data_IF_281673447554
#
_entry.id   IF_281673447554
#
_cell.length_a   1.000
_cell.length_b   1.000
_cell.length_c   1.000
_cell.angle_alpha   90.00
_cell.angle_beta   90.00
_cell.angle_gamma   90.00
#
_symmetry.space_group_name_H-M   'P 1'
#
loop_
_entity.id
_entity.type
_entity.pdbx_description
1 polymer ?
#
# COMPACT_ATOMS: atom_id res chain seq x y z
N UNK A 1 -25.61 49.02 -18.47
CA UNK A 1 -26.76 48.29 -18.02
C UNK A 1 -27.87 47.34 -18.90
N UNK A 2 -28.48 48.81 -19.32
CA UNK A 2 -29.55 48.11 -20.09
C UNK A 2 -29.49 47.43 -21.45
N UNK A 3 -28.33 48.32 -22.12
CA UNK A 3 -28.02 47.62 -23.51
C UNK A 3 -27.22 46.24 -23.53
N UNK A 4 -26.11 45.87 -21.99
CA UNK A 4 -25.88 44.81 -21.45
C UNK A 4 -26.47 43.44 -21.74
N UNK A 5 -27.95 44.22 -21.05
CA UNK A 5 -29.05 43.22 -20.56
C UNK A 5 -29.61 42.07 -21.75
N UNK A 6 -30.06 43.40 -23.05
CA UNK A 6 -30.32 42.77 -23.98
C UNK A 6 -29.49 42.38 -24.82
N UNK A 7 -28.02 42.49 -24.94
CA UNK A 7 -26.96 41.60 -25.70
C UNK A 7 -27.14 40.29 -24.88
N UNK A 8 -27.17 40.02 -23.67
CA UNK A 8 -27.14 38.73 -23.01
C UNK A 8 -28.54 37.61 -23.11
N UNK A 9 -29.65 38.39 -23.19
CA UNK A 9 -31.05 37.92 -23.54
C UNK A 9 -31.14 37.62 -25.14
N UNK A 10 -30.30 38.15 -25.79
CA UNK A 10 -30.30 37.52 -26.98
C UNK A 10 -30.55 36.26 -27.94
N UNK A 11 -29.70 36.00 -26.71
CA UNK A 11 -29.30 34.45 -27.77
C UNK A 11 -30.54 33.71 -26.62
N UNK A 12 -30.82 32.58 -27.14
CA UNK A 12 -31.83 31.23 -26.36
C UNK A 12 -30.61 30.60 -25.57
N UNK A 13 -31.16 30.38 -24.25
CA UNK A 13 -30.23 29.39 -23.99
C UNK A 13 -28.65 30.48 -23.04
N UNK A 14 -28.78 31.94 -23.27
CA UNK A 14 -28.09 33.06 -22.86
C UNK A 14 -27.37 32.72 -21.02
N UNK A 15 -26.24 32.55 -21.04
CA UNK A 15 -25.32 31.99 -20.26
C UNK A 15 -25.20 33.66 -19.06
N UNK A 16 -25.12 34.28 -18.65
CA UNK A 16 -25.93 35.73 -17.77
C UNK A 16 -24.53 35.60 -16.65
N UNK A 17 -23.12 36.24 -16.80
CA UNK A 17 -22.50 36.16 -15.62
C UNK A 17 -23.44 36.74 -14.84
N UNK A 18 -23.37 35.76 -13.30
CA UNK A 18 -23.32 36.30 -12.06
C UNK A 18 -22.87 37.58 -11.86
N UNK A 19 -21.91 38.60 -12.26
CA UNK A 19 -21.55 40.00 -11.88
C UNK A 19 -22.34 41.01 -12.75
N UNK A 20 -23.21 40.43 -13.78
CA UNK A 20 -24.48 41.26 -14.02
C UNK A 20 -25.58 41.37 -13.67
N UNK A 21 -25.79 40.08 -12.59
CA UNK A 21 -27.02 39.89 -12.10
C UNK A 21 -26.45 40.58 -10.71
N UNK A 22 -25.58 40.58 -10.18
CA UNK A 22 -25.44 41.34 -8.92
C UNK A 22 -25.34 43.00 -9.21
N UNK A 23 -25.00 43.46 -10.62
CA UNK A 23 -25.20 44.72 -10.70
C UNK A 23 -26.57 45.09 -11.15
N UNK A 24 -27.07 44.41 -11.64
CA UNK A 24 -28.70 44.74 -11.22
C UNK A 24 -29.08 44.71 -10.61
N UNK A 25 -29.26 43.74 -9.41
CA UNK A 25 -29.76 43.96 -8.36
C UNK A 25 -29.02 44.99 -7.35
N UNK A 26 -28.20 45.61 -7.60
CA UNK A 26 -27.69 46.80 -7.36
C UNK A 26 -28.40 48.22 -7.25
N UNK A 27 -28.91 48.32 -8.94
CA UNK A 27 -29.28 49.35 -9.59
C UNK A 27 -30.73 49.40 -9.37
N UNK A 28 -31.52 47.92 -8.86
CA UNK A 28 -32.66 48.37 -8.60
C UNK A 28 -33.01 48.25 -6.88
N UNK A 29 -32.22 48.49 -6.49
CA UNK A 29 -32.19 48.51 -4.76
C UNK A 29 -32.03 49.98 -5.05
N UNK A 30 -31.16 50.66 -5.19
CA UNK A 30 -30.74 52.70 -5.41
C UNK A 30 -32.32 52.78 -6.22
N UNK A 31 -33.34 52.00 -6.81
CA UNK A 31 -34.27 52.69 -7.78
C UNK A 31 -35.71 52.02 -6.36
N UNK A 32 -35.24 51.93 -5.10
CA UNK A 32 -36.12 51.34 -4.53
C UNK A 32 -37.29 50.08 -4.50
N UNK A 33 -37.02 49.14 -5.36
CA UNK A 33 -37.49 48.47 -5.83
C UNK A 33 -37.79 47.02 -4.77
N UNK A 34 -38.66 46.45 -4.56
CA UNK A 34 -38.84 45.56 -3.63
C UNK A 34 -38.61 44.15 -4.02
N UNK A 35 -37.87 43.88 -5.45
CA UNK A 35 -37.37 42.58 -5.36
C UNK A 35 -35.92 42.20 -5.10
N UNK A 36 -35.92 40.83 -4.55
CA UNK A 36 -34.66 40.49 -3.94
C UNK A 36 -33.89 39.33 -4.97
N UNK A 37 -33.03 38.90 -4.80
CA UNK A 37 -32.15 38.60 -5.85
C UNK A 37 -32.11 37.12 -5.39
N UNK A 38 -33.19 36.41 -4.77
CA UNK A 38 -33.15 35.21 -4.48
C UNK A 38 -34.55 34.72 -5.56
N UNK A 39 -35.31 35.97 -5.90
CA UNK A 39 -36.24 36.19 -6.69
C UNK A 39 -35.74 35.90 -8.06
N UNK A 40 -34.97 36.87 -8.55
CA UNK A 40 -34.32 37.04 -9.89
C UNK A 40 -33.15 35.72 -10.00
N UNK A 41 -32.72 35.05 -9.04
CA UNK A 41 -32.19 33.48 -9.43
C UNK A 41 -33.34 32.50 -9.47
N UNK A 42 -34.50 32.86 -8.97
CA UNK A 42 -35.89 31.39 -9.21
C UNK A 42 -35.80 30.95 -10.61
N UNK A 43 -35.56 29.91 -10.99
CA UNK A 43 -35.60 29.32 -12.35
C UNK A 43 -34.36 29.73 -12.78
N UNK A 44 -33.26 30.16 -12.40
CA UNK A 44 -31.85 30.04 -13.11
C UNK A 44 -30.92 28.63 -12.86
N UNK A 45 -30.71 28.15 -13.93
CA UNK A 45 -29.43 26.91 -13.81
C UNK A 45 -28.44 27.14 -13.61
N UNK A 46 -27.95 26.84 -13.30
CA UNK A 46 -25.98 27.16 -13.02
C UNK A 46 -25.11 26.48 -13.73
N UNK A 47 -24.95 26.59 -14.90
CA UNK A 47 -24.20 26.33 -15.39
C UNK A 47 -22.15 26.30 -15.13
N UNK A 48 -21.77 25.29 -14.73
CA UNK A 48 -20.41 24.73 -14.18
C UNK A 48 -19.35 24.55 -15.64
N UNK A 49 -18.55 25.28 -16.03
CA UNK A 49 -17.96 25.17 -16.82
C UNK A 49 -17.28 23.40 -16.58
N UNK A 50 -17.05 22.60 -17.38
CA UNK A 50 -16.74 21.35 -17.44
C UNK A 50 -15.79 21.15 -17.26
N UNK A 51 -14.63 20.94 -16.39
CA UNK A 51 -12.82 21.02 -16.25
C UNK A 51 -12.33 20.36 -17.59
N UNK A 52 -11.43 20.36 -18.20
CA UNK A 52 -10.92 19.91 -19.19
C UNK A 52 -10.22 18.40 -18.64
N UNK A 53 -10.64 17.02 -18.80
CA UNK A 53 -9.62 16.04 -18.39
C UNK A 53 -8.61 15.94 -19.07
N UNK A 54 -7.03 16.14 -18.58
CA UNK A 54 -6.14 15.64 -19.25
C UNK A 54 -6.16 14.15 -19.87
N UNK A 55 -5.71 14.44 -21.37
CA UNK A 55 -5.69 12.84 -21.89
C UNK A 55 -4.59 12.06 -20.88
N UNK A 56 -5.03 10.89 -21.14
CA UNK A 56 -4.28 9.71 -20.42
C UNK A 56 -2.74 8.88 -20.84
N UNK A 57 -2.21 9.06 -20.55
CA UNK A 57 -0.91 8.27 -20.82
C UNK A 57 -0.74 7.42 -20.84
N UNK A 58 -0.73 6.79 -21.97
CA UNK A 58 -0.51 5.09 -22.78
C UNK A 58 0.22 4.27 -21.89
N UNK A 59 1.09 4.28 -21.07
CA UNK A 59 1.81 3.63 -20.27
C UNK A 59 1.07 3.24 -19.01
N UNK A 60 0.67 4.36 -18.28
CA UNK A 60 0.03 3.88 -17.39
C UNK A 60 -1.47 3.39 -17.44
N UNK A 61 -2.07 3.62 -18.69
CA UNK A 61 -2.96 2.86 -18.92
C UNK A 61 -2.64 1.39 -19.10
N UNK A 62 -1.60 1.22 -19.71
CA UNK A 62 -1.25 -0.38 -19.97
C UNK A 62 -0.49 -0.95 -18.71
N UNK A 63 0.05 -0.11 -17.62
CA UNK A 63 0.18 -1.08 -16.23
C UNK A 63 -1.01 -1.13 -15.62
N UNK A 64 -2.17 -0.09 -15.64
CA UNK A 64 -3.09 -0.41 -14.70
C UNK A 64 -4.19 -1.63 -15.27
N UNK A 65 -4.16 -1.78 -16.26
CA UNK A 65 -4.56 -2.99 -17.24
C UNK A 65 -3.70 -4.03 -16.83
N UNK A 66 -3.01 -4.30 -16.33
CA UNK A 66 -2.16 -4.97 -16.22
C UNK A 66 -1.76 -5.25 -14.51
N UNK A 67 -2.01 -4.06 -13.65
CA UNK A 67 -2.70 -4.31 -12.23
C UNK A 67 -4.07 -4.86 -12.06
N UNK A 68 -5.24 -4.64 -12.79
CA UNK A 68 -6.33 -5.09 -13.02
C UNK A 68 -6.17 -6.43 -13.42
N UNK A 69 -5.64 -6.73 -14.61
CA UNK A 69 -5.56 -8.36 -14.64
C UNK A 69 -5.42 -9.36 -13.84
N UNK A 70 -4.18 -8.72 -12.80
CA UNK A 70 -3.72 -9.85 -11.68
C UNK A 70 -4.21 -9.40 -10.47
N UNK A 71 -5.06 -7.97 -10.18
CA UNK A 71 -5.90 -8.72 -9.18
C UNK A 71 -7.42 -9.30 -9.39
N UNK A 72 -7.95 -9.02 -10.47
CA UNK A 72 -8.80 -10.58 -11.03
C UNK A 72 -8.57 -11.54 -11.03
N UNK A 73 -7.13 -11.99 -11.41
CA UNK A 73 -6.66 -13.47 -11.56
C UNK A 73 -6.53 -13.68 -10.15
N UNK A 74 -6.08 -13.32 -8.76
CA UNK A 74 -6.07 -13.44 -7.64
C UNK A 74 -7.21 -13.81 -7.14
N UNK A 75 -8.24 -13.25 -7.28
CA UNK A 75 -9.70 -13.31 -6.88
C UNK A 75 -10.22 -14.02 -7.22
N UNK A 76 -10.25 -14.73 -8.45
CA UNK A 76 -10.20 -15.74 -9.39
C UNK A 76 -10.11 -17.21 -8.41
N UNK A 77 -8.70 -17.37 -8.14
CA UNK A 77 -7.88 -18.14 -7.53
C UNK A 77 -8.46 -18.51 -6.22
N UNK A 78 -8.81 -17.06 -5.47
CA UNK A 78 -9.57 -17.10 -4.00
C UNK A 78 -10.66 -17.70 -3.88
N UNK A 79 -11.45 -17.23 -5.44
CA UNK A 79 -12.89 -17.79 -5.04
C UNK A 79 -12.93 -19.44 -5.66
N UNK A 80 -12.26 -19.81 -6.61
CA UNK A 80 -11.92 -21.03 -7.17
C UNK A 80 -11.39 -22.14 -6.22
N UNK A 81 -10.55 -21.83 -5.12
CA UNK A 81 -9.43 -22.35 -4.39
C UNK A 81 -10.21 -23.78 -3.47
N UNK A 82 -11.47 -23.55 -3.53
CA UNK A 82 -12.24 -24.70 -2.56
C UNK A 82 -12.87 -25.44 -3.41
N UNK A 83 -12.78 -25.45 -4.71
CA UNK A 83 -13.90 -26.32 -5.61
C UNK A 83 -12.51 -26.47 -6.38
N UNK A 84 -11.50 -26.58 -6.52
CA UNK A 84 -10.23 -27.09 -7.13
C UNK A 84 -9.39 -28.06 -6.26
N UNK A 85 -9.39 -27.74 -4.99
CA UNK A 85 -8.89 -28.91 -3.92
C UNK A 85 -9.94 -30.23 -3.82
N UNK A 86 -11.03 -30.22 -4.49
CA UNK A 86 -11.71 -31.39 -4.71
C UNK A 86 -11.21 -32.33 -5.73
N UNK A 87 -10.46 -31.73 -6.88
CA UNK A 87 -10.18 -32.14 -8.22
C UNK A 87 -8.90 -32.85 -8.18
N UNK A 88 -7.88 -33.16 -6.52
CA UNK A 88 -6.61 -33.41 -6.60
C UNK A 88 -6.58 -34.37 -5.78
N UNK A 89 -7.81 -35.50 -5.58
CA UNK A 89 -7.56 -36.54 -4.85
C UNK A 89 -7.07 -37.71 -5.74
N UNK A 90 -5.05 -37.48 -5.07
CA UNK A 90 -4.59 -38.38 -5.31
C UNK A 90 -3.16 -38.42 -5.22
N UNK A 91 -2.70 -37.41 -5.01
CA UNK A 91 -0.85 -37.02 -5.14
C UNK A 91 -0.68 -36.36 -4.14
N UNK A 92 -1.17 -35.67 -3.03
CA UNK A 92 -0.70 -34.67 -1.86
C UNK A 92 -1.14 -35.36 -0.77
N UNK A 93 -1.49 -36.29 -0.29
CA UNK A 93 -1.46 -36.87 1.14
C UNK A 93 -0.68 -36.61 2.29
N UNK A 94 0.39 -36.17 1.92
CA UNK A 94 1.73 -35.68 2.87
C UNK A 94 2.57 -34.89 3.00
N UNK A 95 1.76 -32.99 2.30
CA UNK A 95 2.46 -32.05 2.94
C UNK A 95 1.60 -30.95 2.89
N UNK A 96 1.05 -31.40 4.35
CA UNK A 96 -0.12 -30.36 5.08
C UNK A 96 0.70 -29.77 6.01
N UNK A 97 2.05 -29.15 5.84
CA UNK A 97 2.88 -28.00 6.70
C UNK A 97 3.35 -27.20 5.69
N UNK A 98 3.05 -26.53 3.99
CA UNK A 98 4.07 -25.66 3.15
C UNK A 98 2.89 -24.69 2.95
N UNK A 99 1.82 -24.44 3.40
CA UNK A 99 0.78 -23.30 3.27
C UNK A 99 1.29 -22.18 4.46
N UNK A 100 2.58 -21.77 4.83
CA UNK A 100 3.10 -20.99 4.88
C UNK A 100 3.72 -20.10 4.02
N UNK A 101 3.56 -20.43 2.69
CA UNK A 101 4.14 -19.75 1.04
C UNK A 101 3.11 -18.38 1.20
N UNK A 102 3.33 -17.75 1.58
CA UNK A 102 2.61 -16.70 0.96
C UNK A 102 2.08 -15.60 1.88
N UNK A 103 3.29 -14.94 2.35
CA UNK A 103 3.52 -13.08 2.31
C UNK A 103 4.90 -12.84 1.94
N UNK A 104 4.61 -12.90 0.40
CA UNK A 104 6.54 -12.62 -0.01
C UNK A 104 6.71 -11.27 0.95
N UNK A 105 6.23 -10.50 2.00
CA UNK A 105 6.55 -9.53 2.68
C UNK A 105 7.43 -10.47 3.93
N UNK A 106 6.51 -11.01 4.33
CA UNK A 106 7.19 -12.37 5.25
C UNK A 106 8.37 -13.21 5.78
N UNK A 107 8.90 -13.56 3.95
CA UNK A 107 9.55 -14.53 4.07
C UNK A 107 11.34 -13.85 3.72
N UNK A 108 10.74 -12.53 3.32
CA UNK A 108 12.14 -11.33 3.62
C UNK A 108 12.52 -11.45 4.96
N UNK A 109 11.67 -11.32 5.90
CA UNK A 109 12.02 -11.24 7.08
C UNK A 109 12.33 -12.21 7.99
N UNK A 110 11.98 -13.24 7.82
CA UNK A 110 12.57 -14.44 8.33
C UNK A 110 13.85 -14.79 7.24
N UNK A 111 13.79 -14.55 6.15
CA UNK A 111 15.30 -14.84 5.21
C UNK A 111 16.44 -14.05 6.00
N UNK A 112 16.11 -12.91 6.21
CA UNK A 112 17.08 -11.84 7.19
C UNK A 112 17.10 -12.80 8.36
N UNK A 113 16.90 -12.85 8.99
CA UNK A 113 17.17 -13.39 10.64
C UNK A 113 17.36 -14.87 10.55
N UNK A 114 17.93 -15.45 9.75
CA UNK A 114 17.88 -16.91 9.79
C UNK A 114 19.54 -16.68 8.95
N UNK A 115 19.74 -15.38 8.35
CA UNK A 115 21.02 -15.19 7.70
C UNK A 115 21.82 -14.30 9.02
N UNK A 116 21.18 -13.64 9.35
CA UNK A 116 21.92 -12.86 10.60
C UNK A 116 22.13 -14.37 12.00
N UNK A 117 21.50 -14.69 12.27
CA UNK A 117 21.85 -15.99 13.08
C UNK A 117 23.25 -16.57 12.98
N UNK A 118 23.14 -17.00 11.62
CA UNK A 118 23.91 -17.98 10.85
C UNK A 118 25.46 -17.34 10.84
N UNK A 119 25.75 -15.47 10.50
CA UNK A 119 26.48 -14.76 10.44
C UNK A 119 26.96 -15.00 12.02
N UNK A 120 25.90 -14.59 13.28
CA UNK A 120 26.51 -14.34 14.51
C UNK A 120 27.03 -15.55 15.04
N UNK A 121 26.54 -16.97 14.52
CA UNK A 121 27.46 -18.50 15.17
C UNK A 121 28.67 -18.59 14.06
N UNK A 122 28.68 -18.37 13.10
CA UNK A 122 29.88 -18.58 12.15
C UNK A 122 31.18 -17.56 12.67
N UNK A 123 30.33 -16.12 13.01
CA UNK A 123 31.57 -15.36 13.55
C UNK A 123 31.83 -16.00 14.89
N UNK A 124 30.92 -16.29 16.13
CA UNK A 124 31.45 -16.58 17.08
C UNK A 124 32.39 -17.43 16.90
N UNK A 125 32.17 -18.46 16.46
CA UNK A 125 33.07 -20.07 16.24
C UNK A 125 34.77 -19.28 15.51
N UNK A 126 34.75 -18.68 14.58
CA UNK A 126 35.69 -17.86 13.96
C UNK A 126 36.67 -17.11 15.02
N UNK A 127 35.63 -16.41 15.51
CA UNK A 127 36.54 -15.79 16.99
C UNK A 127 36.79 -16.10 17.95
N UNK A 128 36.31 -17.36 18.20
CA UNK A 128 37.27 -18.26 19.11
C UNK A 128 38.05 -18.96 18.82
N UNK A 129 37.64 -19.33 17.65
CA UNK A 129 39.44 -20.18 17.40
C UNK A 129 40.37 -19.46 17.07
N UNK A 130 40.47 -18.36 16.22
CA UNK A 130 41.48 -17.55 16.04
C UNK A 130 41.94 -16.63 17.56
N UNK A 131 41.18 -16.92 18.54
CA UNK A 131 41.59 -16.19 19.87
C UNK A 131 42.27 -17.54 20.86
N UNK A 132 41.52 -18.60 20.72
CA UNK A 132 42.19 -20.02 21.07
C UNK A 132 43.48 -20.00 20.73
N UNK A 133 44.12 -19.17 19.49
CA UNK A 133 45.23 -19.40 19.15
C UNK A 133 46.56 -19.01 20.44
N UNK A 134 45.83 -18.23 21.24
CA UNK A 134 46.61 -17.09 22.52
C UNK A 134 46.88 -18.35 23.40
N UNK A 135 45.81 -18.76 23.69
CA UNK A 135 45.65 -20.14 24.37
C UNK A 135 45.80 -21.09 24.86
N UNK A 136 45.13 -21.63 23.70
CA UNK A 136 45.80 -23.06 23.78
C UNK A 136 46.86 -23.42 22.59
N UNK A 137 47.80 -24.26 22.74
CA UNK A 137 48.89 -24.77 21.67
C UNK A 137 48.14 -26.28 20.44
N UNK A 138 46.94 -26.67 21.39
CA UNK A 138 46.46 -28.28 20.28
C UNK A 138 45.45 -27.80 19.87
N UNK A 139 45.56 -27.59 18.19
CA UNK A 139 44.03 -27.79 17.73
C UNK A 139 42.48 -28.32 17.73
N UNK A 140 42.32 -29.17 18.53
CA UNK A 140 41.46 -29.87 19.43
C UNK A 140 41.04 -29.29 20.26
N UNK A 141 41.68 -28.76 20.77
CA UNK A 141 41.65 -28.10 22.19
C UNK A 141 40.85 -26.69 21.36
N UNK A 142 41.64 -26.05 20.64
CA UNK A 142 40.99 -24.57 20.06
C UNK A 142 39.28 -24.81 19.50
N UNK A 143 39.27 -26.04 18.35
CA UNK A 143 38.24 -26.34 17.90
C UNK A 143 36.59 -26.79 18.83
N UNK A 144 37.50 -27.58 20.18
CA UNK A 144 36.49 -27.79 20.87
C UNK A 144 35.82 -26.74 21.73
N UNK A 145 37.18 -25.30 21.97
CA UNK A 145 36.88 -24.80 22.70
C UNK A 145 36.17 -23.65 22.00
N UNK A 146 35.74 -23.38 20.28
CA UNK A 146 34.90 -22.92 19.88
C UNK A 146 33.94 -23.08 19.48
N UNK A 147 33.71 -24.69 19.71
CA UNK A 147 32.11 -25.30 19.84
C UNK A 147 31.36 -24.63 20.61
N UNK A 148 31.94 -25.02 22.22
CA UNK A 148 31.35 -24.61 23.19
C UNK A 148 30.65 -23.01 23.34
N UNK A 149 31.81 -22.09 22.78
CA UNK A 149 31.17 -20.68 22.73
C UNK A 149 30.03 -20.49 21.68
N UNK A 150 30.10 -21.25 20.55
CA UNK A 150 29.53 -21.02 19.32
C UNK A 150 27.67 -21.30 19.48
N UNK A 151 28.25 -22.45 20.40
CA UNK A 151 26.93 -23.25 20.69
C UNK A 151 25.93 -22.61 21.99
N UNK A 152 26.95 -21.98 22.91
CA UNK A 152 25.71 -20.76 23.74
C UNK A 152 25.46 -19.57 23.01
N UNK A 153 26.22 -19.03 21.83
CA UNK A 153 25.61 -18.00 21.31
C UNK A 153 24.63 -18.58 20.62
N UNK A 154 24.32 -19.40 19.39
CA UNK A 154 23.41 -19.69 19.21
C UNK A 154 22.47 -20.16 19.88
N UNK A 155 22.25 -20.65 20.81
CA UNK A 155 21.12 -20.81 22.10
C UNK A 155 20.87 -19.11 22.52
N UNK A 156 21.74 -18.59 22.14
CA UNK A 156 21.00 -16.80 23.14
C UNK A 156 20.24 -16.42 21.77
N UNK A 157 20.96 -16.59 20.77
CA UNK A 157 20.57 -15.80 19.38
C UNK A 157 18.96 -16.47 19.36
N UNK A 158 18.81 -18.08 19.31
CA UNK A 158 18.05 -18.57 19.19
C UNK A 158 16.27 -18.40 20.17
N UNK A 159 17.17 -17.91 21.31
CA UNK A 159 16.01 -17.70 22.26
C UNK A 159 15.54 -16.36 22.31
N UNK A 160 16.31 -15.73 21.82
CA UNK A 160 16.27 -14.21 21.71
C UNK A 160 15.06 -14.15 20.38
N UNK A 161 15.17 -14.63 19.30
CA UNK A 161 14.42 -15.04 17.93
C UNK A 161 13.14 -15.39 18.40
N UNK A 162 13.29 -16.71 19.12
CA UNK A 162 11.77 -16.97 19.53
C UNK A 162 10.48 -16.10 20.43
N UNK A 163 11.29 -15.58 21.47
CA UNK A 163 10.87 -14.91 22.05
C UNK A 163 10.32 -13.48 21.45
N UNK A 164 11.10 -12.80 20.45
CA UNK A 164 10.71 -11.46 19.52
C UNK A 164 9.33 -12.40 18.93
N UNK A 165 9.86 -13.63 18.47
CA UNK A 165 8.44 -13.72 17.70
C UNK A 165 6.92 -14.04 18.46
N UNK A 166 7.07 -14.61 19.56
CA UNK A 166 5.90 -14.79 20.88
C UNK A 166 5.85 -13.67 20.87
N UNK A 167 6.10 -12.56 21.24
CA UNK A 167 6.04 -11.28 21.69
C UNK A 167 5.23 -10.51 20.22
N UNK A 168 5.54 -10.56 19.28
CA UNK A 168 4.70 -10.04 17.71
C UNK A 168 3.31 -11.08 17.92
N UNK A 169 3.12 -11.84 18.66
CA UNK A 169 2.30 -12.75 18.38
C UNK A 169 0.70 -12.15 19.57
N UNK A 170 1.19 -12.10 20.73
CA UNK A 170 0.56 -11.44 21.61
C UNK A 170 0.28 -9.89 21.86
N UNK A 171 0.14 -8.96 20.39
CA UNK A 171 -0.14 -7.82 20.06
C UNK A 171 -1.02 -7.92 19.37
N UNK A 172 -1.86 -8.94 18.66
CA UNK A 172 -2.79 -8.81 17.70
C UNK A 172 -3.68 -9.76 18.90
#
# INVERSE_FOLDING_TARGET
LRAELRAALASQGALVPFSLLRRLHAALREAESPLHLHELLEGCEIHLPEVPVPPRNPELVARLERIKAKLANEEYRRMTRNITGQLLPSLISDHSRLSLFSPVRSVKAVVITIFNFIVTVVAAFACTYLGSQYVFAETAARVLSAVIVASVVGLAELYVMVRTLEGDLGKL
#
